data_IF_626952590349
#
_entry.id   IF_626952590349
#
_cell.length_a   1.000
_cell.length_b   1.000
_cell.length_c   1.000
_cell.angle_alpha   90.00
_cell.angle_beta   90.00
_cell.angle_gamma   90.00
#
_symmetry.space_group_name_H-M   'P 1'
#
loop_
_entity.id
_entity.type
_entity.pdbx_description
1 polymer ?
#
# COMPACT_ATOMS: atom_id res chain seq x y z
N UNK A 1 1.47 5.32 0.82
CA UNK A 1 1.91 6.82 0.23
C UNK A 1 0.63 7.56 -0.33
N UNK A 2 -0.38 6.95 -0.89
CA UNK A 2 -1.93 7.95 -0.80
C UNK A 2 -2.17 8.51 0.12
N UNK A 3 -2.41 7.42 1.38
CA UNK A 3 -2.99 8.01 2.81
C UNK A 3 -1.77 8.86 2.97
N UNK A 4 -0.79 8.96 3.43
CA UNK A 4 0.13 10.14 3.97
C UNK A 4 -0.15 10.75 2.86
N UNK A 5 0.28 11.09 1.75
CA UNK A 5 0.10 12.14 0.70
C UNK A 5 -1.27 13.45 0.68
N UNK A 6 -2.67 12.59 1.19
CA UNK A 6 -3.53 13.16 1.49
C UNK A 6 -4.04 13.50 3.10
N UNK A 7 -3.70 12.68 4.01
CA UNK A 7 -3.82 12.86 5.10
C UNK A 7 -2.94 13.08 6.04
N UNK A 8 -1.29 13.47 5.96
CA UNK A 8 -0.37 14.13 6.17
C UNK A 8 -0.80 14.97 7.38
N UNK A 9 -0.19 14.94 8.64
CA UNK A 9 -0.30 16.52 8.87
C UNK A 9 -1.42 16.90 9.47
N UNK A 10 -2.61 16.46 8.69
CA UNK A 10 -4.01 17.02 9.09
C UNK A 10 -4.88 16.00 10.15
N UNK A 11 -5.59 16.81 10.45
CA UNK A 11 -6.57 16.17 11.72
C UNK A 11 -7.51 15.98 11.18
N UNK A 12 -7.91 14.21 11.57
CA UNK A 12 -9.06 13.63 11.13
C UNK A 12 -10.54 13.36 11.56
N UNK A 13 -11.48 13.07 11.39
CA UNK A 13 -12.38 12.66 11.37
C UNK A 13 -12.57 11.24 11.01
N UNK A 14 -12.49 10.31 12.32
CA UNK A 14 -12.39 8.98 12.04
C UNK A 14 -14.00 8.50 12.60
N UNK A 15 -14.48 7.21 11.62
CA UNK A 15 -15.79 6.90 12.45
C UNK A 15 -16.07 5.32 11.63
N UNK A 16 -16.81 4.88 12.32
CA UNK A 16 -16.94 3.38 11.47
C UNK A 16 -18.24 3.17 11.35
N UNK A 17 -18.97 3.50 9.90
CA UNK A 17 -20.33 3.55 10.30
C UNK A 17 -20.66 2.15 10.85
N UNK A 18 -20.57 1.16 10.76
CA UNK A 18 -21.48 -0.46 10.80
C UNK A 18 -20.37 -0.59 11.98
N UNK A 19 -20.18 -0.24 12.45
CA UNK A 19 -19.96 -0.37 14.15
C UNK A 19 -18.43 -1.20 14.32
N UNK A 20 -18.01 -2.18 13.33
CA UNK A 20 -17.23 -3.58 13.41
C UNK A 20 -15.62 -2.63 13.76
N UNK A 21 -14.98 -1.46 14.23
CA UNK A 21 -14.53 -0.72 14.47
C UNK A 21 -14.57 0.36 14.87
N UNK A 22 -15.51 0.75 15.91
CA UNK A 22 -16.37 1.59 16.65
C UNK A 22 -15.24 2.21 17.52
N UNK A 23 -14.83 1.52 18.47
CA UNK A 23 -13.56 2.02 19.58
C UNK A 23 -12.35 2.24 19.46
N UNK A 24 -11.91 1.58 17.65
CA UNK A 24 -10.81 1.90 17.50
C UNK A 24 -10.84 3.40 16.73
N UNK A 25 -11.69 3.54 15.76
CA UNK A 25 -12.18 4.69 15.53
C UNK A 25 -12.67 5.86 15.96
N UNK A 26 -13.39 5.81 17.42
CA UNK A 26 -13.18 6.75 18.15
C UNK A 26 -11.80 7.18 18.83
N UNK A 27 -11.09 6.20 19.15
CA UNK A 27 -9.67 6.56 19.68
C UNK A 27 -8.76 7.16 18.74
N UNK A 28 -9.34 7.18 17.74
CA UNK A 28 -8.03 8.54 16.74
C UNK A 28 -9.02 9.26 16.46
N UNK A 29 -10.06 9.50 16.37
CA UNK A 29 -10.98 10.59 15.98
C UNK A 29 -10.62 12.09 16.55
N UNK A 30 -10.18 12.78 16.03
CA UNK A 30 -9.89 14.11 16.42
C UNK A 30 -8.69 14.11 16.24
N UNK A 31 -7.84 13.19 16.42
CA UNK A 31 -5.96 13.06 15.97
C UNK A 31 -5.29 13.37 14.87
N UNK A 32 -4.20 13.89 14.97
CA UNK A 32 -3.82 14.10 13.79
C UNK A 32 -2.82 12.94 12.85
N UNK A 33 -2.52 12.63 11.59
CA UNK A 33 -1.73 11.96 10.99
C UNK A 33 -0.25 12.08 11.00
N UNK A 34 0.67 11.81 11.13
CA UNK A 34 2.02 12.20 11.74
C UNK A 34 2.76 11.41 10.55
N UNK A 35 1.98 10.15 10.67
CA UNK A 35 3.29 9.33 9.25
C UNK A 35 2.49 8.20 8.87
N UNK A 36 2.91 7.68 7.60
CA UNK A 36 2.03 6.33 6.85
C UNK A 36 3.31 5.79 6.32
N UNK A 37 3.42 4.16 6.28
CA UNK A 37 3.97 3.95 5.75
C UNK A 37 3.90 2.09 5.43
N UNK A 38 3.69 1.51 4.36
CA UNK A 38 3.38 0.34 4.34
C UNK A 38 4.89 -1.11 4.60
N UNK A 39 4.53 -2.52 4.92
CA UNK A 39 6.09 -3.25 4.41
C UNK A 39 5.48 -4.15 4.03
N UNK A 40 5.90 -4.99 2.82
CA UNK A 40 5.14 -5.80 2.34
C UNK A 40 3.27 -5.33 1.90
N UNK A 41 2.21 -6.31 2.85
CA UNK A 41 1.17 -6.03 2.52
C UNK A 41 0.35 -5.24 3.71
N UNK A 42 1.04 -4.64 5.05
CA UNK A 42 0.45 -4.12 6.07
C UNK A 42 0.94 -3.09 5.92
N UNK A 43 -0.17 -1.65 6.17
CA UNK A 43 -0.44 -0.54 6.13
C UNK A 43 0.00 0.09 7.88
N UNK A 44 0.49 0.57 7.74
CA UNK A 44 0.21 1.13 9.41
C UNK A 44 0.53 2.83 9.63
N UNK A 45 -0.39 3.77 9.65
CA UNK A 45 -0.87 4.63 9.94
C UNK A 45 -0.69 5.61 11.55
N UNK A 46 0.58 6.42 11.94
CA UNK A 46 0.82 7.14 13.10
C UNK A 46 -0.29 7.96 13.76
N UNK A 47 -0.55 8.41 14.48
CA UNK A 47 -1.15 8.94 15.34
C UNK A 47 -0.82 10.31 16.44
N UNK A 48 -1.08 11.40 16.64
CA UNK A 48 -0.26 12.33 17.48
C UNK A 48 -0.71 11.79 18.70
N UNK A 49 -1.39 10.71 18.81
CA UNK A 49 -2.24 10.27 20.23
C UNK A 49 -1.27 8.87 20.79
N UNK A 50 -0.27 8.40 20.27
CA UNK A 50 1.11 7.61 19.90
C UNK A 50 -0.08 5.67 19.82
N UNK A 51 -1.21 6.04 18.77
CA UNK A 51 -1.49 4.91 18.55
C UNK A 51 -1.21 5.35 16.62
N UNK A 52 -1.19 3.54 16.52
CA UNK A 52 -1.25 2.90 14.81
C UNK A 52 -2.06 2.78 14.11
N UNK A 53 -2.79 2.81 13.00
CA UNK A 53 -3.49 2.24 12.79
C UNK A 53 -3.30 1.37 11.77
N UNK A 54 -3.21 0.04 12.08
CA UNK A 54 -3.07 -1.44 11.44
C UNK A 54 -3.53 -1.87 10.16
N UNK A 55 -3.53 -1.98 9.02
CA UNK A 55 -4.43 -2.16 7.79
C UNK A 55 -3.51 -3.77 6.89
N UNK A 56 -4.49 -4.51 6.87
CA UNK A 56 -4.18 -5.31 5.77
C UNK A 56 -5.29 -5.72 5.52
N UNK A 57 -4.97 -4.90 3.73
CA UNK A 57 -6.03 -5.52 2.53
C UNK A 57 -7.05 -6.47 2.65
N UNK A 58 -5.58 -7.44 2.78
CA UNK A 58 -5.99 -9.31 1.94
C UNK A 58 -7.14 -9.17 0.67
N UNK A 59 -7.52 -10.11 0.17
CA UNK A 59 -8.31 -10.21 -1.33
C UNK A 59 -9.09 -8.99 -1.72
N UNK A 60 -10.26 -8.91 -0.34
CA UNK A 60 -11.23 -7.88 -0.91
C UNK A 60 -11.05 -6.72 -0.30
N UNK A 61 -10.47 -6.44 0.39
CA UNK A 61 -10.16 -4.71 1.11
C UNK A 61 -9.35 -3.55 -0.11
N UNK A 62 -10.19 -2.61 0.06
CA UNK A 62 -9.98 -1.53 -0.44
C UNK A 62 -10.02 -0.27 0.57
N UNK A 63 -9.88 0.45 -0.21
CA UNK A 63 -9.65 2.53 0.36
C UNK A 63 -10.21 2.70 -1.44
N UNK A 64 -11.28 4.00 -0.77
CA UNK A 64 -11.92 4.74 -1.51
C UNK A 64 -11.65 5.74 -1.33
N UNK A 65 -11.62 7.33 -2.44
CA UNK A 65 -11.10 8.08 -2.24
C UNK A 65 -11.90 9.11 -2.25
N UNK A 66 -12.20 10.08 -1.86
CA UNK A 66 -13.09 11.38 -2.97
C UNK A 66 -13.06 12.68 -1.98
N UNK A 67 -12.81 13.79 -3.01
CA UNK A 67 -12.51 14.87 -2.64
C UNK A 67 -10.92 15.74 -3.10
N UNK A 68 -10.70 16.04 -2.25
CA UNK A 68 -8.78 16.42 -2.56
C UNK A 68 -8.26 15.43 -2.09
N UNK A 69 -7.85 14.93 -3.12
CA UNK A 69 -7.02 13.39 -3.05
C UNK A 69 -5.63 13.92 -3.58
N UNK A 70 -4.56 14.37 -2.73
CA UNK A 70 -3.24 14.41 -3.27
C UNK A 70 -2.03 13.10 -4.13
N UNK A 71 -2.05 13.51 -5.37
CA UNK A 71 -1.75 12.46 -6.29
C UNK A 71 -0.14 12.17 -5.71
N UNK A 72 0.36 10.95 -5.74
CA UNK A 72 1.67 10.68 -5.48
C UNK A 72 2.59 10.72 -6.64
N UNK A 73 3.87 11.55 -6.87
CA UNK A 73 4.27 11.33 -7.35
C UNK A 73 5.59 10.69 -7.71
N UNK A 74 5.82 9.40 -8.46
CA UNK A 74 6.84 8.62 -8.19
C UNK A 74 8.12 8.79 -9.52
N UNK A 75 8.41 10.02 -9.84
CA UNK A 75 9.28 10.05 -11.37
C UNK A 75 10.63 10.27 -10.81
N UNK A 76 10.76 10.35 -9.26
CA UNK A 76 12.07 10.13 -8.41
C UNK A 76 12.10 9.11 -8.30
N UNK A 77 11.48 8.19 -9.00
CA UNK A 77 11.48 6.57 -8.02
C UNK A 77 10.66 6.66 -6.87
N UNK A 78 10.13 5.23 -6.65
CA UNK A 78 9.91 5.12 -5.39
C UNK A 78 11.08 4.70 -4.06
N UNK A 79 10.17 5.88 -3.06
CA UNK A 79 11.05 5.92 -1.77
C UNK A 79 11.07 4.74 -1.11
N UNK A 80 12.35 4.33 -0.60
CA UNK A 80 12.33 3.15 0.82
C UNK A 80 11.64 3.58 1.86
N UNK A 81 11.05 2.54 2.22
CA UNK A 81 10.38 2.85 3.65
C UNK A 81 11.64 2.55 4.90
N UNK A 82 11.35 3.96 5.42
CA UNK A 82 12.18 4.45 6.99
C UNK A 82 11.31 4.24 8.19
N UNK A 83 12.08 2.74 8.67
CA UNK A 83 11.22 2.14 10.19
C UNK A 83 10.86 3.05 11.32
N UNK A 84 10.57 3.07 12.00
CA UNK A 84 9.88 3.66 13.43
C UNK A 84 11.38 3.19 13.95
N UNK A 85 12.52 4.06 14.71
CA UNK A 85 13.68 3.81 15.40
C UNK A 85 15.05 3.75 14.42
N UNK A 86 14.78 3.35 13.28
CA UNK A 86 15.65 3.21 12.39
C UNK A 86 16.44 4.69 11.87
N UNK A 87 17.65 4.69 11.97
CA UNK A 87 18.63 6.53 11.74
C UNK A 87 18.06 6.34 10.73
N UNK A 88 17.80 8.05 10.02
CA UNK A 88 17.74 8.00 8.39
C UNK A 88 18.98 7.66 7.53
N UNK A 89 18.88 6.96 6.62
CA UNK A 89 19.96 6.92 5.70
C UNK A 89 20.70 8.51 5.27
N UNK A 90 21.65 8.39 5.53
CA UNK A 90 22.14 10.37 4.97
C UNK A 90 21.55 10.73 3.73
N UNK A 91 20.79 10.58 3.03
CA UNK A 91 20.46 11.06 1.81
C UNK A 91 19.01 11.02 1.98
N UNK A 92 18.05 10.62 3.06
CA UNK A 92 16.86 10.11 3.11
C UNK A 92 15.87 11.80 3.61
N UNK A 93 15.95 13.22 3.25
CA UNK A 93 15.36 14.01 3.99
C UNK A 93 13.66 13.75 4.51
N UNK A 94 13.35 14.02 5.39
CA UNK A 94 11.77 13.63 5.97
C UNK A 94 10.80 13.96 5.15
N UNK A 95 9.98 13.26 4.21
CA UNK A 95 9.11 14.08 3.18
C UNK A 95 8.51 15.19 4.15
N UNK A 96 8.02 15.10 5.28
CA UNK A 96 7.38 16.50 6.15
C UNK A 96 8.30 17.60 5.53
N UNK A 97 9.56 17.95 5.26
CA UNK A 97 9.86 19.20 4.90
C UNK A 97 9.61 19.65 3.65
N UNK A 98 9.88 18.66 2.84
CA UNK A 98 9.27 19.20 1.26
C UNK A 98 7.49 19.66 1.58
N UNK A 99 6.95 18.98 2.35
CA UNK A 99 5.28 19.87 2.13
C UNK A 99 5.03 21.07 2.80
N UNK A 100 6.43 21.72 3.29
CA UNK A 100 6.28 22.81 3.59
C UNK A 100 6.70 23.86 3.48
N UNK A 101 7.81 23.68 2.17
CA UNK A 101 8.00 24.81 1.32
C UNK A 101 7.31 24.71 -0.47
N UNK A 102 5.80 23.97 -0.21
CA UNK A 102 5.11 24.72 -1.39
C UNK A 102 4.19 25.77 -1.53
N UNK A 103 4.85 26.52 -0.55
CA UNK A 103 3.55 27.74 0.17
C UNK A 103 4.12 29.02 -1.19
N UNK A 104 4.48 28.52 -2.01
CA UNK A 104 4.48 29.77 -3.30
C UNK A 104 4.38 28.88 -4.59
N UNK A 105 3.22 28.37 -5.04
CA UNK A 105 2.44 27.74 -6.51
C UNK A 105 1.71 28.32 -6.78
N UNK A 106 1.89 29.99 -7.13
CA UNK A 106 1.14 30.70 -7.81
C UNK A 106 1.06 30.20 -9.33
N UNK A 107 0.14 29.72 -9.63
CA UNK A 107 -0.29 29.97 -11.51
C UNK A 107 0.25 28.49 -11.51
N UNK A 108 -0.32 27.44 -12.01
CA UNK A 108 -0.11 26.36 -13.14
C UNK A 108 -1.51 25.74 -12.53
N UNK A 109 -2.49 25.67 -12.78
CA UNK A 109 -3.87 24.99 -12.76
C UNK A 109 -3.52 23.74 -13.71
N UNK A 110 -3.09 24.06 -15.02
CA UNK A 110 -2.99 23.29 -15.91
C UNK A 110 -1.90 21.94 -14.78
N UNK A 111 -0.80 22.10 -15.00
CA UNK A 111 0.33 21.28 -14.89
C UNK A 111 -0.70 20.30 -13.49
N UNK A 112 -1.27 20.51 -12.50
CA UNK A 112 -1.71 20.03 -11.41
C UNK A 112 -2.68 18.83 -12.03
N UNK A 113 -3.79 19.80 -12.75
CA UNK A 113 -4.70 18.52 -13.47
C UNK A 113 -4.34 17.47 -14.56
N UNK A 114 -3.34 18.20 -15.25
CA UNK A 114 -2.87 16.78 -16.08
C UNK A 114 -1.87 16.02 -15.39
N UNK A 115 -1.23 15.93 -14.30
CA UNK A 115 -0.98 14.82 -13.28
C UNK A 115 -2.14 13.97 -12.51
N UNK A 116 -2.94 15.28 -12.59
CA UNK A 116 -4.09 14.30 -11.76
C UNK A 116 -4.88 13.39 -12.57
N UNK A 117 -5.10 13.70 -14.03
CA UNK A 117 -5.30 12.68 -14.79
C UNK A 117 -4.42 11.56 -15.61
N UNK A 118 -3.18 11.50 -15.38
CA UNK A 118 -2.54 10.27 -15.44
C UNK A 118 -2.47 9.39 -13.97
N UNK A 119 -2.67 10.27 -13.00
CA UNK A 119 -2.33 9.17 -12.02
C UNK A 119 -4.28 8.36 -11.72
N UNK A 120 -4.81 9.09 -12.02
CA UNK A 120 -6.50 9.34 -11.82
C UNK A 120 -7.02 8.14 -13.37
N UNK A 121 -6.46 8.15 -14.11
CA UNK A 121 -6.51 7.20 -15.66
C UNK A 121 -6.05 6.13 -15.44
N UNK A 122 -4.95 5.66 -14.61
CA UNK A 122 -4.47 4.49 -14.23
C UNK A 122 -4.86 4.07 -13.21
N UNK A 123 -5.61 4.01 -12.50
CA UNK A 123 -5.95 3.76 -11.69
C UNK A 123 -7.93 3.45 -11.39
N UNK A 124 -8.46 4.15 -12.17
CA UNK A 124 -9.96 4.30 -12.49
C UNK A 124 -10.17 3.55 -13.33
N UNK A 125 -10.75 2.19 -13.33
CA UNK A 125 -11.39 1.28 -14.33
C UNK A 125 -12.10 2.10 -15.35
N UNK A 126 -12.04 1.90 -16.62
CA UNK A 126 -12.89 2.68 -17.86
C UNK A 126 -14.42 3.17 -17.71
N UNK A 127 -14.96 2.37 -16.50
CA UNK A 127 -16.38 2.46 -16.17
C UNK A 127 -16.99 3.85 -15.28
N UNK A 128 -16.09 4.66 -15.28
CA UNK A 128 -16.83 6.09 -14.45
C UNK A 128 -17.13 5.85 -13.39
N UNK A 129 -17.10 6.07 -12.67
CA UNK A 129 -17.65 5.86 -11.24
C UNK A 129 -16.88 7.14 -9.68
N UNK A 130 -17.94 7.19 -9.03
CA UNK A 130 -17.53 8.68 -8.80
C UNK A 130 -16.62 9.12 -7.42
N UNK A 131 -15.90 8.33 -7.09
CA UNK A 131 -14.21 7.98 -6.44
C UNK A 131 -13.33 8.50 -7.12
N UNK A 132 -12.45 9.59 -6.53
CA UNK A 132 -11.72 9.77 -7.34
C UNK A 132 -10.29 9.30 -7.64
N UNK A 133 -10.36 8.14 -6.63
CA UNK A 133 -9.20 7.14 -6.25
C UNK A 133 -9.80 5.88 -5.93
N UNK A 134 -9.29 4.21 -6.08
CA UNK A 134 -9.81 3.13 -5.60
C UNK A 134 -8.20 2.82 -5.31
N UNK A 135 -7.96 1.77 -4.30
CA UNK A 135 -6.55 1.00 -4.24
C UNK A 135 -7.18 0.03 -3.27
N UNK A 136 -6.54 -1.26 -3.94
CA UNK A 136 -7.07 -2.60 -3.30
C UNK A 136 -8.34 -3.69 -4.08
N UNK A 137 -8.43 -4.08 -3.69
CA UNK A 137 -9.66 -4.72 -4.84
C UNK A 137 -10.51 -4.34 -6.10
N UNK A 138 -10.05 -4.78 -6.91
CA UNK A 138 -11.31 -4.31 -7.84
C UNK A 138 -12.51 -3.96 -7.72
N UNK A 139 -13.44 -3.15 -7.79
CA UNK A 139 -14.92 -2.63 -7.27
C UNK A 139 -15.94 -3.52 -7.78
N UNK A 140 -15.55 -4.32 -9.09
CA UNK A 140 -16.78 -4.96 -9.54
C UNK A 140 -16.70 -6.70 -8.66
N UNK A 141 -16.02 -7.04 -7.69
CA UNK A 141 -15.71 -8.15 -7.26
C UNK A 141 -16.20 -7.82 -5.47
N UNK A 142 -16.40 -6.58 -5.28
CA UNK A 142 -17.14 -5.93 -4.23
C UNK A 142 -18.08 -5.78 -4.11
N UNK A 143 -18.64 -5.47 -5.17
CA UNK A 143 -20.20 -5.20 -5.70
C UNK A 143 -21.53 -6.33 -5.89
N UNK A 144 -20.70 -7.27 -5.94
CA UNK A 144 -21.88 -8.23 -6.37
C UNK A 144 -22.94 -8.71 -4.75
N UNK A 145 -22.61 -7.88 -4.01
CA UNK A 145 -23.16 -7.75 -2.76
C UNK A 145 -24.72 -6.67 -2.74
N UNK A 146 -24.43 -5.23 -3.71
CA UNK A 146 -25.54 -4.16 -4.02
C UNK A 146 -25.42 -3.77 -5.08
N UNK A 147 -26.01 -4.31 -6.24
CA UNK A 147 -26.89 -3.34 -7.31
C UNK A 147 -27.58 -1.54 -6.56
N UNK A 148 -26.60 -0.92 -6.26
CA UNK A 148 -27.07 0.74 -5.90
C UNK A 148 -26.57 1.30 -6.84
N UNK A 149 -27.50 2.33 -7.89
CA UNK A 149 -27.09 3.48 -8.33
C UNK A 149 -25.97 4.22 -7.68
N UNK A 150 -24.80 4.64 -7.67
CA UNK A 150 -24.24 5.24 -7.08
C UNK A 150 -24.66 7.03 -8.01
N UNK A 151 -25.59 7.47 -7.20
CA UNK A 151 -25.58 8.81 -7.61
C UNK A 151 -24.62 10.12 -7.09
N UNK A 152 -24.33 10.72 -8.30
CA UNK A 152 -23.41 11.52 -7.99
C UNK A 152 -23.99 12.71 -7.18
N UNK A 153 -23.27 12.99 -6.09
CA UNK A 153 -23.64 13.66 -4.97
C UNK A 153 -22.40 15.10 -4.96
N UNK A 154 -23.02 16.10 -5.19
CA UNK A 154 -22.18 17.22 -5.04
C UNK A 154 -22.53 17.21 -3.61
N UNK A 155 -22.97 16.69 -2.41
CA UNK A 155 -22.68 16.98 -0.91
C UNK A 155 -21.47 16.05 -0.19
N UNK A 156 -20.73 17.13 0.28
CA UNK A 156 -19.91 16.56 1.17
C UNK A 156 -20.18 16.50 2.75
N UNK A 157 -19.65 16.05 3.48
CA UNK A 157 -18.97 14.72 2.86
C UNK A 157 -19.99 13.29 2.01
N UNK A 158 -18.94 13.00 1.30
CA UNK A 158 -19.97 11.60 0.32
C UNK A 158 -21.00 10.72 1.24
N UNK A 159 -21.99 9.97 0.53
CA UNK A 159 -23.17 9.18 1.26
C UNK A 159 -21.74 7.68 1.57
N UNK A 160 -22.53 7.43 2.49
CA UNK A 160 -21.93 5.98 2.78
C UNK A 160 -22.15 5.08 1.35
N UNK A 161 -21.88 3.82 1.19
CA UNK A 161 -22.26 3.59 0.13
C UNK A 161 -21.57 2.13 0.21
N UNK A 162 -22.01 0.45 0.63
CA UNK A 162 -21.59 -0.79 1.24
C UNK A 162 -21.32 -0.61 2.53
N UNK A 163 -20.54 -1.44 2.86
CA UNK A 163 -19.88 -1.64 4.39
C UNK A 163 -18.42 -1.20 4.55
N UNK A 164 -18.60 0.18 4.90
CA UNK A 164 -17.41 0.61 5.14
C UNK A 164 -16.90 0.35 6.79
N UNK A 165 -15.19 -0.20 7.10
CA UNK A 165 -14.99 -0.95 8.08
C UNK A 165 -14.69 0.46 8.95
N UNK A 166 -13.92 1.87 8.01
CA UNK A 166 -13.32 2.81 8.63
C UNK A 166 -13.48 3.90 7.88
N UNK A 167 -13.86 5.02 8.24
CA UNK A 167 -13.65 6.15 7.37
C UNK A 167 -13.16 7.35 8.06
N UNK A 168 -12.31 7.79 7.33
CA UNK A 168 -11.45 9.25 7.56
C UNK A 168 -11.75 10.41 6.71
N UNK A 169 -11.91 11.66 7.61
CA UNK A 169 -12.49 12.72 7.09
C UNK A 169 -11.69 13.99 7.28
N UNK A 170 -11.16 14.97 6.63
CA UNK A 170 -10.85 16.15 6.74
C UNK A 170 -12.14 17.01 6.05
N UNK A 171 -11.83 18.10 6.43
CA UNK A 171 -12.90 18.95 5.31
C UNK A 171 -12.92 18.90 3.84
N UNK A 172 -11.95 18.26 3.48
CA UNK A 172 -11.85 18.26 1.69
C UNK A 172 -11.34 17.16 1.15
N UNK A 173 -10.91 15.91 2.19
CA UNK A 173 -10.70 14.51 1.66
C UNK A 173 -11.61 13.76 2.77
N UNK A 174 -12.12 12.48 2.03
CA UNK A 174 -12.35 11.44 2.36
C UNK A 174 -11.92 10.08 1.52
N UNK A 175 -12.10 8.92 3.14
CA UNK A 175 -11.38 7.84 2.61
C UNK A 175 -11.98 6.92 3.16
N UNK A 176 -12.47 5.68 2.72
CA UNK A 176 -13.30 5.04 3.05
C UNK A 176 -12.28 3.53 2.87
N UNK A 177 -12.26 3.02 4.25
CA UNK A 177 -12.11 1.55 3.81
C UNK A 177 -12.81 0.34 4.09
N UNK A 178 -12.64 -0.51 2.92
CA UNK A 178 -13.80 -1.67 2.80
C UNK A 178 -13.13 -2.36 2.68
N UNK A 179 -14.05 -3.77 3.57
CA UNK A 179 -13.59 -5.35 3.58
C UNK A 179 -11.55 -5.63 3.66
N UNK A 180 -11.19 -4.95 4.75
CA UNK A 180 -9.62 -5.13 5.10
C UNK A 180 -10.05 -6.55 5.48
N UNK A 181 -8.92 -7.37 5.72
CA UNK A 181 -8.46 -8.61 6.88
C UNK A 181 -8.31 -8.28 8.31
N UNK A 182 -7.51 -7.02 8.55
CA UNK A 182 -6.86 -6.23 9.72
C UNK A 182 -7.41 -5.22 9.62
N UNK A 183 -8.31 -4.94 10.60
CA UNK A 183 -8.20 -3.28 11.05
C UNK A 183 -7.91 -3.17 12.28
N UNK A 184 -7.24 -2.73 13.14
CA UNK A 184 -6.42 -2.81 14.33
C UNK A 184 -5.36 -1.92 14.54
N UNK A 185 -5.82 -1.10 16.16
CA UNK A 185 -4.89 -0.02 16.82
C UNK A 185 -3.90 -0.93 17.62
N UNK A 186 -2.96 -0.34 17.66
CA UNK A 186 -1.37 -1.27 17.90
C UNK A 186 -0.74 0.18 18.92
N UNK A 187 -0.08 -0.13 19.45
CA UNK A 187 0.94 0.85 20.25
C UNK A 187 2.22 0.85 19.77
N UNK A 188 3.44 1.48 19.40
CA UNK A 188 4.68 1.20 19.18
C UNK A 188 5.20 -0.10 19.02
N UNK A 189 5.18 -0.87 20.56
CA UNK A 189 5.59 -1.97 20.70
C UNK A 189 4.62 -3.50 19.61
N UNK A 190 3.31 -2.87 19.56
CA UNK A 190 2.85 -3.56 18.63
C UNK A 190 3.47 -3.62 17.21
N UNK A 191 3.59 -2.37 16.77
CA UNK A 191 3.92 -2.30 15.76
C UNK A 191 5.12 -3.25 15.28
N UNK A 192 6.24 -2.84 16.06
CA UNK A 192 7.33 -3.58 16.25
C UNK A 192 7.43 -5.50 16.12
N UNK A 193 6.43 -5.97 17.14
CA UNK A 193 6.11 -7.22 17.34
C UNK A 193 5.28 -7.90 15.83
N UNK A 194 4.99 -6.96 14.61
CA UNK A 194 4.45 -7.05 13.60
C UNK A 194 5.57 -6.90 12.40
N UNK A 195 6.41 -6.02 12.73
CA UNK A 195 7.68 -5.94 12.10
C UNK A 195 8.48 -7.22 12.26
N UNK A 196 8.75 -7.64 13.11
CA UNK A 196 9.75 -8.66 13.79
C UNK A 196 9.18 -10.10 13.02
N UNK A 197 7.97 -10.02 12.72
CA UNK A 197 8.00 -11.50 12.38
C UNK A 197 7.18 -11.23 10.91
N UNK A 198 7.45 -10.16 9.83
CA UNK A 198 7.59 -10.29 8.48
C UNK A 198 9.21 -10.51 8.19
N UNK A 199 8.96 -11.19 6.74
CA UNK A 199 10.23 -11.09 6.22
C UNK A 199 11.06 -9.93 5.84
N UNK A 200 11.94 -10.19 4.59
CA UNK A 200 12.45 -8.95 3.85
C UNK A 200 11.63 -7.97 2.93
N UNK A 201 11.76 -6.99 3.01
CA UNK A 201 10.63 -5.84 1.85
C UNK A 201 11.57 -5.76 0.97
N UNK A 202 12.18 -5.51 -0.57
CA UNK A 202 12.60 -5.08 -1.06
C UNK A 202 12.83 -3.49 -0.84
N UNK A 203 11.38 -2.77 -0.66
CA UNK A 203 11.37 -1.20 -0.15
C UNK A 203 12.08 -0.79 1.00
N UNK A 204 12.29 -2.25 2.11
CA UNK A 204 12.68 -1.59 3.20
C UNK A 204 14.39 -1.93 3.55
N UNK A 205 15.37 -1.05 4.14
CA UNK A 205 16.59 -1.39 4.50
C UNK A 205 17.24 -1.45 3.49
N UNK A 206 18.37 -2.12 3.61
CA UNK A 206 19.81 -2.47 3.20
C UNK A 206 19.15 -3.79 2.05
N UNK A 207 18.52 -4.12 0.61
CA UNK A 207 18.46 -4.97 -0.33
C UNK A 207 19.19 -6.07 -0.02
N UNK A 208 20.59 -5.98 0.10
CA UNK A 208 21.87 -6.55 0.21
C UNK A 208 21.65 -7.68 1.10
N UNK A 209 21.57 -6.56 1.98
CA UNK A 209 21.04 -7.82 3.76
C UNK A 209 19.18 -8.51 3.89
N UNK A 210 18.60 -8.02 2.84
CA UNK A 210 17.50 -8.39 2.55
C UNK A 210 17.10 -9.43 1.47
N UNK A 211 18.79 -9.95 0.63
CA UNK A 211 19.16 -11.03 -0.07
C UNK A 211 19.33 -12.17 0.93
N UNK A 212 20.52 -11.62 2.03
CA UNK A 212 20.93 -13.00 2.88
C UNK A 212 19.66 -13.53 3.56
N UNK A 213 18.81 -12.46 4.24
CA UNK A 213 17.46 -13.18 5.16
C UNK A 213 16.51 -14.04 3.96
N UNK A 214 15.89 -13.81 2.97
CA UNK A 214 15.37 -14.30 2.63
C UNK A 214 15.97 -15.40 2.10
N UNK A 215 17.12 -15.50 1.58
CA UNK A 215 17.91 -16.91 0.54
C UNK A 215 17.61 -17.85 2.55
N UNK A 216 18.39 -17.38 3.31
CA UNK A 216 18.14 -18.23 4.62
C UNK A 216 16.94 -18.45 5.29
N UNK A 217 16.22 -17.99 4.89
CA UNK A 217 14.47 -18.04 5.57
C UNK A 217 14.14 -19.04 4.53
N UNK A 218 14.73 -19.10 3.04
CA UNK A 218 13.86 -20.11 2.22
C UNK A 218 13.93 -21.48 2.37
N UNK A 219 15.96 -21.44 2.16
CA UNK A 219 16.72 -22.82 2.19
C UNK A 219 17.01 -23.76 3.19
N UNK A 220 16.35 -22.93 4.54
CA UNK A 220 15.76 -23.99 5.69
C UNK A 220 14.92 -24.50 5.53
N UNK A 221 13.79 -24.29 4.86
CA UNK A 221 12.65 -25.20 5.19
C UNK A 221 12.45 -26.14 3.79
N UNK A 222 11.90 -27.40 4.36
CA UNK A 222 11.17 -28.28 3.73
C UNK A 222 9.28 -28.24 2.94
N UNK A 223 9.38 -26.84 3.01
CA UNK A 223 7.77 -26.60 2.51
C UNK A 223 8.43 -26.30 0.91
N UNK A 224 7.11 -26.56 0.16
CA UNK A 224 7.16 -26.10 -0.94
C UNK A 224 7.73 -24.81 -1.22
N UNK A 225 8.34 -24.46 -2.38
CA UNK A 225 9.00 -22.77 -2.99
C UNK A 225 7.76 -21.99 -2.96
N UNK A 226 6.49 -22.80 -3.67
CA UNK A 226 5.50 -21.74 -3.80
C UNK A 226 4.53 -20.94 -3.31
N UNK A 227 4.78 -21.82 -1.63
CA UNK A 227 4.11 -21.63 -0.32
C UNK A 227 5.09 -21.02 0.38
N UNK A 228 6.25 -20.88 0.24
CA UNK A 228 7.38 -20.10 0.64
C UNK A 228 7.07 -18.66 0.27
N UNK A 229 7.35 -18.37 -0.98
CA UNK A 229 7.02 -17.13 -1.70
C UNK A 229 5.56 -16.52 -1.08
N UNK A 230 4.59 -17.01 -0.52
CA UNK A 230 3.45 -16.64 -0.07
C UNK A 230 3.53 -16.61 1.30
N UNK A 231 4.39 -17.03 2.22
CA UNK A 231 4.71 -16.65 3.85
C UNK A 231 5.17 -15.46 3.79
N UNK A 232 4.44 -14.59 3.98
CA UNK A 232 5.15 -13.44 4.70
C UNK A 232 6.20 -12.97 5.81
N UNK A 233 6.68 -14.04 6.44
CA UNK A 233 7.18 -14.11 7.29
C UNK A 233 8.89 -14.55 6.78
N UNK A 234 8.54 -15.75 5.08
CA UNK A 234 9.80 -15.99 4.39
C UNK A 234 10.44 -14.66 3.68
N UNK A 235 9.39 -14.18 3.18
CA UNK A 235 9.46 -12.69 2.31
C UNK A 235 8.29 -11.87 2.30
N UNK A 236 7.95 -10.81 2.24
CA UNK A 236 7.34 -9.69 2.78
C UNK A 236 6.76 -9.21 1.36
N UNK A 237 5.60 -8.54 1.10
CA UNK A 237 4.46 -8.08 -0.23
C UNK A 237 4.72 -9.17 -0.92
N UNK A 238 5.16 -10.61 -1.74
CA UNK A 238 4.84 -11.27 -2.72
C UNK A 238 3.10 -11.65 -2.59
N UNK A 239 2.28 -11.94 -3.16
CA UNK A 239 1.34 -12.12 -3.60
C UNK A 239 0.94 -13.24 -4.74
N UNK A 240 -0.41 -14.14 -4.95
CA UNK A 240 -0.87 -14.47 -6.37
C UNK A 240 0.07 -14.71 -7.74
N UNK A 241 0.14 -13.38 -7.91
CA UNK A 241 0.65 -12.83 -9.35
C UNK A 241 2.30 -12.81 -9.11
N UNK A 242 3.00 -12.32 -8.33
CA UNK A 242 4.02 -12.03 -8.35
C UNK A 242 5.04 -13.25 -7.91
N UNK A 243 4.38 -14.47 -7.24
CA UNK A 243 4.57 -16.32 -7.29
C UNK A 243 4.40 -16.32 -8.64
N UNK A 244 3.95 -16.64 -8.88
CA UNK A 244 3.80 -17.46 -10.42
C UNK A 244 4.64 -16.61 -11.08
N UNK A 245 4.80 -15.24 -11.42
CA UNK A 245 6.27 -14.70 -12.07
C UNK A 245 7.21 -14.88 -11.80
N UNK A 246 7.58 -14.93 -10.52
CA UNK A 246 8.96 -14.99 -9.95
C UNK A 246 9.68 -16.50 -10.23
N UNK A 247 8.33 -17.64 -10.13
CA UNK A 247 8.84 -18.54 -10.43
C UNK A 247 9.22 -19.12 -11.69
N UNK A 248 8.20 -18.42 -12.59
CA UNK A 248 8.08 -18.96 -14.13
C UNK A 248 9.59 -18.39 -14.63
N UNK A 249 9.98 -17.11 -13.86
CA UNK A 249 10.86 -16.54 -14.58
C UNK A 249 12.14 -17.17 -14.26
N UNK A 250 12.43 -17.29 -12.87
CA UNK A 250 13.59 -18.58 -12.58
C UNK A 250 13.14 -19.74 -12.67
N UNK A 251 12.30 -20.56 -13.74
CA UNK A 251 11.98 -21.40 -14.02
C UNK A 251 12.24 -22.74 -12.89
N UNK A 252 11.78 -22.71 -11.78
CA UNK A 252 11.56 -23.18 -11.02
C UNK A 252 10.30 -23.79 -10.53
N UNK A 253 10.08 -25.72 -10.31
CA UNK A 253 8.96 -25.93 -9.91
C UNK A 253 8.16 -25.27 -8.49
N UNK A 254 6.88 -25.24 -8.68
CA UNK A 254 6.85 -24.35 -7.30
C UNK A 254 6.63 -25.38 -6.35
N UNK A 255 6.62 -26.96 -6.72
CA UNK A 255 6.87 -28.15 -5.69
C UNK A 255 8.21 -28.11 -4.84
N UNK A 256 8.87 -27.68 -5.68
CA UNK A 256 10.05 -27.92 -4.89
C UNK A 256 10.28 -27.34 -3.51
N UNK A 257 10.38 -27.98 -2.88
CA UNK A 257 11.11 -27.84 -1.06
C UNK A 257 11.96 -26.62 -1.45
N UNK A 258 12.11 -25.96 -0.45
CA UNK A 258 12.91 -24.71 -0.29
C UNK A 258 14.02 -24.80 -0.02
N UNK A 259 14.44 -26.04 0.54
CA UNK A 259 15.97 -26.32 0.70
C UNK A 259 16.59 -27.46 0.01
N UNK A 260 16.04 -27.67 -1.08
CA UNK A 260 16.23 -28.08 -2.63
C UNK A 260 16.69 -27.05 -3.47
N UNK A 261 15.95 -25.99 -3.34
CA UNK A 261 16.34 -24.76 -4.37
C UNK A 261 17.95 -24.52 -4.25
N UNK A 262 18.66 -24.38 -5.18
CA UNK A 262 19.69 -23.79 -5.94
C UNK A 262 19.60 -22.53 -4.80
N UNK A 263 21.04 -22.03 -4.06
CA UNK A 263 20.82 -20.91 -3.75
C UNK A 263 21.17 -20.01 -4.60
N UNK A 264 21.80 -20.03 -6.15
CA UNK A 264 21.59 -19.44 -6.77
C UNK A 264 20.49 -18.73 -7.45
N UNK A 265 19.51 -19.62 -7.42
CA UNK A 265 18.24 -19.48 -7.82
C UNK A 265 17.38 -18.71 -6.73
N UNK A 266 17.62 -18.62 -5.91
CA UNK A 266 16.93 -17.99 -4.37
C UNK A 266 17.58 -17.05 -4.45
N UNK A 267 18.43 -16.37 -4.42
CA UNK A 267 19.33 -15.22 -5.16
C UNK A 267 18.32 -14.36 -6.46
N UNK A 268 18.77 -15.20 -7.49
CA UNK A 268 17.90 -14.50 -8.33
C UNK A 268 16.26 -14.03 -8.45
N UNK A 269 15.86 -14.94 -7.89
CA UNK A 269 14.19 -14.96 -7.22
C UNK A 269 14.11 -13.48 -6.57
N UNK A 270 15.45 -13.37 -5.61
CA UNK A 270 15.29 -11.81 -4.67
C UNK A 270 15.50 -10.77 -5.90
N UNK A 271 16.73 -10.66 -6.00
CA UNK A 271 16.92 -9.28 -7.50
C UNK A 271 15.82 -9.54 -8.24
N UNK A 272 14.73 -10.44 -8.72
CA UNK A 272 13.74 -10.34 -9.69
C UNK A 272 12.67 -9.29 -8.90
N UNK A 273 12.66 -9.94 -7.79
CA UNK A 273 11.30 -9.34 -6.87
C UNK A 273 12.08 -7.47 -6.37
N UNK A 274 13.23 -7.33 -5.91
CA UNK A 274 13.98 -6.11 -6.31
C UNK A 274 13.47 -5.60 -7.19
N UNK A 275 13.40 -5.83 -8.35
CA UNK A 275 13.01 -4.80 -9.76
C UNK A 275 11.08 -4.74 -9.86
N UNK A 276 11.03 -5.81 -9.46
CA UNK A 276 9.51 -5.98 -10.50
C UNK A 276 8.25 -5.29 -9.22
N UNK A 277 8.63 -5.23 -7.60
CA UNK A 277 8.28 -4.16 -6.22
C UNK A 277 8.39 -3.07 -7.20
N UNK A 278 9.02 -2.25 -7.19
CA UNK A 278 9.27 -0.47 -7.09
C UNK A 278 8.48 -0.06 -8.32
N UNK A 279 8.57 -1.21 -9.84
CA UNK A 279 7.71 -1.04 -11.10
C UNK A 279 6.11 -1.15 -10.67
N UNK A 280 5.56 -1.95 -9.82
CA UNK A 280 4.76 -2.24 -9.43
C UNK A 280 3.78 -0.77 -9.18
N UNK A 281 4.84 -0.40 -7.90
CA UNK A 281 4.43 0.53 -7.04
C UNK A 281 4.16 1.89 -8.05
N UNK A 282 5.22 2.10 -8.62
CA UNK A 282 5.23 3.23 -9.41
C UNK A 282 4.13 3.33 -10.65
N UNK A 283 3.63 2.25 -11.07
CA UNK A 283 3.01 2.23 -11.94
C UNK A 283 1.25 1.42 -11.20
N UNK A 284 1.20 1.35 -9.86
CA UNK A 284 0.06 1.23 -8.84
C UNK A 284 -0.65 -0.32 -10.38
N UNK A 285 0.04 -1.15 -10.64
CA UNK A 285 0.14 -2.14 -11.69
C UNK A 285 1.13 -3.45 -11.24
N UNK A 286 0.73 -4.63 -11.17
CA UNK A 286 1.57 -5.12 -11.09
C UNK A 286 2.48 -5.62 -12.91
N UNK A 287 3.11 -4.93 -12.70
CA UNK A 287 4.51 -5.27 -14.04
C UNK A 287 5.28 -6.44 -13.59
N UNK A 288 5.21 -7.11 -14.61
CA UNK A 288 5.63 -8.76 -15.07
C UNK A 288 6.58 -8.84 -16.19
N UNK A 289 6.53 -8.06 -16.94
CA UNK A 289 7.14 -8.35 -18.27
C UNK A 289 7.77 -6.92 -18.54
N UNK A 290 9.47 -7.61 -19.06
CA UNK A 290 10.46 -6.23 -19.06
C UNK A 290 10.45 -5.74 -20.30
N UNK A 291 10.65 -4.54 -20.26
CA UNK A 291 10.58 -3.20 -21.35
C UNK A 291 9.18 -2.80 -21.56
N UNK A 292 7.57 -3.37 -20.75
CA UNK A 292 6.59 -3.14 -21.33
C UNK A 292 6.31 -1.70 -20.11
N UNK A 293 6.06 -0.24 -21.22
CA UNK A 293 5.53 0.83 -19.83
C UNK A 293 3.99 0.70 -19.68
N UNK A 294 3.99 1.17 -18.53
CA UNK A 294 2.23 1.08 -18.30
C UNK A 294 1.12 1.37 -19.52
N UNK A 295 1.48 2.43 -20.38
CA UNK A 295 0.62 2.54 -21.54
C UNK A 295 0.54 1.19 -22.74
N UNK A 296 1.86 0.14 -22.53
CA UNK A 296 1.40 -0.79 -23.63
C UNK A 296 0.63 -1.93 -22.91
N UNK A 297 0.32 -1.76 -22.06
CA UNK A 297 -1.02 -3.02 -21.15
C UNK A 297 -2.61 -2.67 -21.44
N UNK A 298 -2.21 -1.96 -22.26
CA UNK A 298 -4.10 -1.85 -23.12
C UNK A 298 -4.05 -2.68 -24.26
#
# INVERSE_FOLDING_TARGET
>A
DQIRATFGGRRITASSPQGRFADGAARINGSVLTDCFAVGKQMFAAFDNGLWLRVHLGIYGAWDFWGEVTAVDYSAGVPSVTLPGAEPAADSAPLVERVGDSGRIGQTGEYAAANRMHTVAQIVDADGEDSALSIGAPRRRRMAEHDTELATSEQWPPEIVGTVRLRMLTDRSCADLRGPTVCELLDDAGVERVLDRLGPDPLVGDPAAGEERFVKNAARRRVPIGQLLMDQAVVAGIGNIYRAEILFRAGIDPHLPGNEVPESKLREMWRDWTQLLPDGVRVGRMMTIDGLTGEQWE
#
